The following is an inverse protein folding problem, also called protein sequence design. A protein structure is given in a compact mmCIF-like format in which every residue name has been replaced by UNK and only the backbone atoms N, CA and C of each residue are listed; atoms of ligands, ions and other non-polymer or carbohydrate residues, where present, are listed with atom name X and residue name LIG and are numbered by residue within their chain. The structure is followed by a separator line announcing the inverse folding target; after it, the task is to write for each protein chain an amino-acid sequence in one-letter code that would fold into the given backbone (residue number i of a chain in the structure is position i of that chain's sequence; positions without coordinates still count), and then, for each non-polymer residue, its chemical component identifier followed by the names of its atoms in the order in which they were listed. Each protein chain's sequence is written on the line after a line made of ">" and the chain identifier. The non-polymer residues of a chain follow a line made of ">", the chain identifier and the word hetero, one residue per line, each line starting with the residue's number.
data_IF_340656520666
#
_entry.id   IF_340656520666
#
_cell.length_a   1.000
_cell.length_b   1.000
_cell.length_c   1.000
_cell.angle_alpha   90.00
_cell.angle_beta   90.00
_cell.angle_gamma   90.00
#
_symmetry.space_group_name_H-M   'P 1'
#
loop_
_entity.id
_entity.type
_entity.pdbx_description
1 polymer ?
#
# COMPACT_ATOMS: atom_id res chain seq x y z
N UNK A 1 15.33 -7.21 6.82
CA UNK A 1 15.36 -8.35 7.89
C UNK A 1 16.32 -8.52 8.72
N UNK A 2 15.47 -9.32 10.13
CA UNK A 2 16.45 -9.60 11.22
C UNK A 2 16.12 -10.63 11.70
N UNK A 3 17.07 -11.83 11.08
CA UNK A 3 17.18 -13.00 11.74
C UNK A 3 17.06 -13.28 13.25
N UNK A 4 17.64 -12.35 14.10
CA UNK A 4 17.51 -12.52 15.52
C UNK A 4 16.64 -12.05 16.15
N UNK A 5 15.52 -11.51 15.07
CA UNK A 5 13.77 -11.18 15.75
C UNK A 5 12.61 -12.31 15.23
N UNK A 6 13.62 -13.04 14.84
CA UNK A 6 12.52 -14.44 14.13
C UNK A 6 13.27 -15.52 15.16
N UNK A 7 11.39 -16.32 15.68
CA UNK A 7 11.83 -17.44 16.49
C UNK A 7 10.74 -18.58 15.63
N UNK A 8 11.48 -20.24 15.46
CA UNK A 8 10.60 -20.74 14.65
C UNK A 8 9.44 -21.10 15.25
N UNK A 9 8.67 -20.89 16.36
CA UNK A 9 7.74 -21.37 17.09
C UNK A 9 6.71 -20.00 17.20
N UNK A 10 6.90 -18.90 16.78
CA UNK A 10 6.78 -17.55 17.71
C UNK A 10 5.04 -17.20 16.79
N UNK A 11 4.64 -17.19 18.00
CA UNK A 11 2.99 -15.93 17.14
C UNK A 11 3.21 -14.82 16.50
N UNK A 12 2.97 -15.10 15.03
CA UNK A 12 3.23 -13.80 14.36
C UNK A 12 2.19 -12.85 14.23
N UNK A 13 2.42 -11.77 13.96
CA UNK A 13 1.69 -10.40 13.96
C UNK A 13 2.18 -9.63 13.01
N UNK A 14 1.09 -8.98 11.89
CA UNK A 14 1.47 -9.08 10.83
C UNK A 14 0.53 -7.17 10.90
N UNK A 15 1.63 -6.34 10.54
CA UNK A 15 0.58 -4.78 11.17
C UNK A 15 0.70 -4.72 9.34
N UNK A 16 -0.33 -3.97 8.80
CA UNK A 16 -0.51 -3.46 7.49
C UNK A 16 -0.92 -1.95 7.47
N UNK A 17 0.26 -0.86 6.71
CA UNK A 17 -0.58 0.38 7.15
C UNK A 17 -0.51 0.79 5.48
N UNK A 18 -1.49 1.76 5.08
CA UNK A 18 -2.04 1.94 3.61
C UNK A 18 -1.95 3.25 3.71
N UNK A 19 -1.65 4.24 3.09
CA UNK A 19 -1.71 5.99 2.89
C UNK A 19 -1.12 5.95 1.52
N UNK A 20 -1.88 7.05 0.60
CA UNK A 20 -2.22 7.57 -0.23
C UNK A 20 -2.00 9.11 -0.35
N UNK A 21 -2.37 9.80 -1.73
CA UNK A 21 -1.33 11.34 -1.64
C UNK A 21 -2.12 11.36 -3.24
N UNK A 22 -2.22 12.63 -3.60
CA UNK A 22 -2.25 13.19 -4.97
C UNK A 22 -1.11 14.51 -4.83
N UNK A 23 -0.32 14.42 -5.99
CA UNK A 23 0.45 15.33 -7.00
C UNK A 23 -0.14 15.86 -8.17
N UNK A 24 -0.80 17.17 -7.58
CA UNK A 24 -2.11 17.80 -8.55
C UNK A 24 -1.10 18.13 -9.64
N UNK A 25 0.38 18.72 -9.48
CA UNK A 25 0.84 19.28 -10.84
C UNK A 25 1.25 17.91 -11.44
N UNK A 26 1.74 17.06 -11.20
CA UNK A 26 2.12 15.93 -12.02
C UNK A 26 0.96 15.02 -12.46
N UNK A 27 -0.13 15.33 -11.66
CA UNK A 27 -1.02 14.10 -11.60
C UNK A 27 -1.35 12.75 -11.56
N UNK A 28 0.12 12.28 -10.82
CA UNK A 28 0.28 11.60 -10.03
C UNK A 28 -0.47 10.81 -8.76
N UNK A 29 -1.30 10.32 -8.52
CA UNK A 29 -1.74 9.33 -7.37
C UNK A 29 -0.46 8.59 -7.13
N UNK A 30 -0.21 8.64 -5.63
CA UNK A 30 0.57 7.81 -4.85
C UNK A 30 -0.21 6.77 -4.13
N UNK A 31 0.23 5.83 -4.21
CA UNK A 31 -0.52 4.81 -3.21
C UNK A 31 1.11 4.06 -1.95
N UNK A 32 1.19 4.22 -0.88
CA UNK A 32 1.57 4.03 -0.16
C UNK A 32 1.75 2.47 0.67
N UNK A 33 2.12 1.52 0.91
CA UNK A 33 1.66 0.40 2.04
C UNK A 33 3.09 -0.25 2.45
N UNK A 34 2.58 -0.72 3.52
CA UNK A 34 3.53 -0.92 4.44
C UNK A 34 3.24 -2.13 4.82
N UNK A 35 4.31 -3.48 5.10
CA UNK A 35 3.53 -4.75 6.05
C UNK A 35 5.48 -4.76 6.51
N UNK A 36 4.84 -5.27 8.25
CA UNK A 36 5.80 -5.28 9.70
C UNK A 36 5.49 -6.41 9.89
N UNK A 37 6.02 -8.16 9.79
CA UNK A 37 5.97 -8.86 10.31
C UNK A 37 6.64 -8.99 11.45
N UNK A 38 6.02 -9.43 12.81
CA UNK A 38 6.98 -9.28 14.20
C UNK A 38 6.33 -10.43 14.90
N UNK A 39 7.21 -10.53 15.66
CA UNK A 39 6.91 -11.82 16.76
C UNK A 39 7.65 -10.62 18.13
N UNK A 40 6.77 -11.64 19.25
CA UNK A 40 6.94 -10.37 20.92
C UNK A 40 7.16 -8.94 20.36
N UNK A 41 6.75 -8.34 19.15
CA UNK A 41 7.14 -6.80 19.41
C UNK A 41 8.00 -6.57 18.69
N UNK A 42 8.68 -7.34 17.45
CA UNK A 42 10.06 -7.22 17.19
C UNK A 42 9.71 -7.41 15.71
N UNK A 43 10.01 -6.18 15.30
CA UNK A 43 9.85 -6.42 13.16
C UNK A 43 11.19 -7.46 12.70
N UNK A 44 10.74 -9.12 12.33
CA UNK A 44 11.63 -9.28 11.58
C UNK A 44 11.82 -9.17 9.82
N UNK A 45 10.25 -8.90 9.36
CA UNK A 45 10.46 -8.44 8.08
C UNK A 45 9.53 -7.26 7.98
N UNK A 46 10.10 -6.33 7.32
CA UNK A 46 9.40 -4.80 6.38
C UNK A 46 9.79 -5.02 5.40
N UNK A 47 8.45 -4.66 4.50
CA UNK A 47 8.71 -4.05 3.21
C UNK A 47 7.73 -3.20 3.03
N UNK A 48 8.03 -2.12 2.07
CA UNK A 48 6.66 -1.04 1.87
C UNK A 48 7.53 -1.03 0.79
N UNK A 49 6.17 -0.70 -0.03
CA UNK A 49 6.18 -0.37 -1.63
C UNK A 49 5.27 1.34 -1.87
N UNK A 50 5.72 1.58 -3.00
CA UNK A 50 5.40 3.02 -3.53
C UNK A 50 4.95 2.45 -4.89
N UNK A 51 3.78 2.80 -5.39
CA UNK A 51 2.92 2.66 -6.76
C UNK A 51 2.71 4.10 -7.15
N UNK A 52 2.98 4.75 -8.02
CA UNK A 52 2.32 5.87 -8.79
C UNK A 52 1.78 6.02 -9.75
N UNK A 53 0.44 6.69 -10.11
CA UNK A 53 -0.54 5.90 -10.58
C UNK A 53 -0.96 7.38 -11.75
N UNK A 54 -0.61 7.56 -12.94
CA UNK A 54 -0.75 8.93 -13.58
C UNK A 54 -2.30 8.69 -14.12
N UNK A 55 -3.16 9.89 -14.01
CA UNK A 55 -4.21 10.16 -14.02
C UNK A 55 -4.36 10.97 -15.48
N UNK A 56 -4.92 10.52 -16.59
CA UNK A 56 -5.03 11.40 -17.87
C UNK A 56 -5.92 12.69 -17.31
N UNK A 57 -5.13 13.46 -18.27
CA UNK A 57 -5.39 14.87 -18.26
C UNK A 57 -7.65 14.85 -18.41
N UNK A 58 -8.32 14.09 -19.29
CA UNK A 58 -9.42 14.28 -19.16
C UNK A 58 -9.99 13.79 -17.86
N UNK A 59 -9.34 12.64 -17.56
CA UNK A 59 -10.42 11.84 -15.76
C UNK A 59 -9.49 12.89 -14.97
N UNK A 60 -8.42 13.42 -15.02
CA UNK A 60 -8.17 14.20 -14.27
C UNK A 60 -9.45 15.30 -13.55
N UNK A 61 -9.63 15.71 -14.67
CA UNK A 61 -10.47 17.48 -14.64
C UNK A 61 -11.72 17.08 -14.10
N UNK A 62 -12.24 15.69 -14.47
CA UNK A 62 -13.53 14.88 -14.34
C UNK A 62 -13.67 14.75 -13.14
N UNK A 63 -12.24 14.96 -12.20
CA UNK A 63 -11.94 14.62 -10.53
C UNK A 63 -12.25 16.06 -9.98
N UNK A 64 -12.19 17.17 -10.16
CA UNK A 64 -12.57 18.50 -10.14
C UNK A 64 -13.80 18.94 -9.70
N UNK A 65 -13.74 19.42 -8.23
CA UNK A 65 -15.52 19.77 -8.07
C UNK A 65 -14.94 21.17 -7.33
N UNK A 66 -15.95 22.13 -7.87
CA UNK A 66 -15.59 23.10 -6.95
C UNK A 66 -14.23 23.69 -6.04
N UNK A 67 -13.42 23.40 -6.92
CA UNK A 67 -12.15 23.93 -6.54
C UNK A 67 -11.05 22.99 -5.96
N UNK A 68 -12.15 21.82 -5.64
CA UNK A 68 -11.30 20.41 -4.43
C UNK A 68 -11.24 19.09 -5.81
N UNK A 69 -10.16 18.33 -5.50
CA UNK A 69 -10.13 17.01 -6.32
C UNK A 69 -10.75 16.18 -5.31
N UNK A 70 -11.59 15.65 -6.09
CA UNK A 70 -12.08 14.05 -5.34
C UNK A 70 -11.83 12.61 -5.94
N UNK A 71 -10.99 11.70 -5.07
CA UNK A 71 -10.76 10.99 -5.78
C UNK A 71 -11.72 9.82 -5.07
N UNK A 72 -12.33 9.15 -5.69
CA UNK A 72 -13.43 7.88 -5.50
C UNK A 72 -12.73 6.90 -4.56
N UNK A 73 -13.18 6.82 -3.39
CA UNK A 73 -12.41 5.17 -2.57
C UNK A 73 -12.58 4.11 -3.23
N UNK A 74 -13.82 3.83 -4.29
CA UNK A 74 -13.60 2.95 -5.32
C UNK A 74 -12.18 2.86 -6.08
N UNK A 75 -11.21 3.95 -6.42
CA UNK A 75 -10.27 4.38 -7.49
C UNK A 75 -9.67 3.49 -6.54
N UNK A 76 -8.95 4.32 -5.15
CA UNK A 76 -7.76 4.10 -4.29
C UNK A 76 -8.01 2.98 -4.00
N UNK A 77 -8.98 1.66 -3.67
CA UNK A 77 -9.05 0.31 -3.02
C UNK A 77 -8.68 -0.51 -4.35
N UNK A 78 -8.88 0.11 -5.74
CA UNK A 78 -8.68 -0.94 -7.10
C UNK A 78 -7.11 -0.60 -6.56
N UNK A 79 -5.88 0.93 -6.62
CA UNK A 79 -4.86 0.92 -6.96
C UNK A 79 -4.10 0.47 -5.53
N UNK A 80 -4.95 0.13 -4.48
CA UNK A 80 -4.24 -0.27 -3.13
C UNK A 80 -3.87 -1.75 -3.50
N UNK A 81 -5.46 -2.49 -3.61
CA UNK A 81 -5.33 -4.23 -4.23
C UNK A 81 -4.01 -4.04 -5.60
N UNK A 82 -3.68 -3.85 -6.46
CA UNK A 82 -2.41 -3.70 -6.80
C UNK A 82 -1.07 -3.79 -6.40
N UNK A 83 -0.91 -2.32 -5.33
CA UNK A 83 0.22 -2.36 -5.16
C UNK A 83 0.30 -3.26 -4.03
N UNK A 84 -0.78 -3.81 -3.22
CA UNK A 84 -0.82 -5.17 -2.66
C UNK A 84 -0.13 -6.24 -3.10
N UNK A 85 -0.65 -6.71 -4.59
CA UNK A 85 -0.59 -7.43 -5.48
C UNK A 85 1.18 -7.64 -5.56
N UNK A 86 1.35 -6.78 -6.20
CA UNK A 86 2.92 -6.38 -6.22
C UNK A 86 3.67 -6.35 -5.15
N UNK A 87 3.18 -6.20 -3.92
CA UNK A 87 3.51 -6.29 -2.58
C UNK A 87 4.22 -7.87 -2.39
N UNK A 88 3.28 -8.85 -2.85
CA UNK A 88 3.42 -10.14 -2.51
C UNK A 88 4.17 -11.05 -3.35
N UNK A 89 4.79 -10.45 -4.73
CA UNK A 89 5.79 -11.10 -5.92
C UNK A 89 6.89 -10.30 -5.59
N UNK A 90 7.06 -8.97 -4.84
CA UNK A 90 8.00 -8.50 -4.60
C UNK A 90 9.06 -9.33 -2.91
N UNK A 91 7.97 -9.61 -2.37
CA UNK A 91 8.34 -10.37 -0.96
C UNK A 91 8.51 -11.89 -1.22
N UNK A 92 8.35 -12.15 -2.19
CA UNK A 92 8.11 -13.55 -2.63
C UNK A 92 9.61 -13.42 -3.12
N UNK A 93 10.01 -12.77 -4.11
CA UNK A 93 11.50 -12.99 -4.82
C UNK A 93 12.43 -12.30 -4.10
N UNK A 94 12.26 -11.12 -3.45
CA UNK A 94 13.28 -10.84 -2.13
C UNK A 94 13.58 -11.96 -0.96
N UNK A 95 12.97 -12.90 -0.73
CA UNK A 95 12.54 -13.65 0.08
C UNK A 95 13.31 -15.28 -0.12
N UNK A 96 13.35 -15.06 -1.34
CA UNK A 96 13.93 -16.53 -2.46
C UNK A 96 15.30 -16.96 -1.89
N UNK A 97 15.27 -18.10 -1.25
CA UNK A 97 16.39 -18.79 -0.57
C UNK A 97 17.10 -18.52 0.74
N UNK A 98 15.84 -17.62 1.38
CA UNK A 98 16.10 -17.59 2.91
C UNK A 98 15.12 -18.09 3.57
N UNK A 99 15.04 -18.11 5.26
CA UNK A 99 14.21 -19.02 6.08
C UNK A 99 12.79 -18.30 5.97
N UNK A 100 12.75 -16.63 5.30
CA UNK A 100 11.69 -16.04 5.11
C UNK A 100 10.64 -16.21 3.76
N UNK A 101 10.97 -17.07 3.21
CA UNK A 101 10.16 -17.35 1.86
C UNK A 101 9.37 -17.81 2.22
N UNK A 102 8.87 -18.85 3.26
CA UNK A 102 7.51 -18.70 4.16
C UNK A 102 6.66 -18.13 4.08
N UNK A 103 6.76 -16.52 4.44
CA UNK A 103 5.89 -15.79 4.39
C UNK A 103 5.34 -15.07 3.23
N UNK A 104 4.47 -15.12 3.56
CA UNK A 104 3.33 -14.80 2.53
C UNK A 104 2.06 -13.52 2.94
N UNK A 105 1.78 -12.50 2.22
CA UNK A 105 0.44 -11.44 2.50
C UNK A 105 -0.71 -12.33 2.50
N UNK A 106 -1.03 -11.97 3.59
CA UNK A 106 -2.61 -12.13 3.40
C UNK A 106 -3.34 -12.05 2.17
N UNK A 107 -4.82 -12.43 1.85
CA UNK A 107 -5.42 -11.68 1.01
C UNK A 107 -6.84 -11.12 1.76
N UNK A 108 -6.69 -10.07 2.79
CA UNK A 108 -7.22 -8.98 3.31
C UNK A 108 -7.91 -7.83 2.58
N UNK A 109 -9.27 -7.57 2.60
CA UNK A 109 -10.00 -7.17 1.93
C UNK A 109 -9.41 -5.71 1.95
N UNK A 110 -8.75 -4.97 1.12
CA UNK A 110 -8.17 -3.53 1.18
C UNK A 110 -9.31 -2.57 0.83
N UNK A 111 -10.06 -2.86 0.23
CA UNK A 111 -11.13 -2.13 0.16
C UNK A 111 -11.99 -1.58 1.72
N UNK A 112 -11.82 -2.34 2.56
CA UNK A 112 -12.51 -2.60 4.12
C UNK A 112 -11.52 -1.23 4.68
N UNK A 113 -10.45 -0.49 4.14
CA UNK A 113 -9.51 -0.11 4.62
C UNK A 113 -9.98 1.80 4.35
N UNK A 114 -10.48 1.46 3.06
CA UNK A 114 -10.91 2.66 2.10
C UNK A 114 -12.11 3.25 2.44
N UNK A 115 -12.84 3.83 3.59
CA UNK A 115 -14.09 3.69 3.84
C UNK A 115 -14.97 4.54 2.74
N UNK A 116 -13.74 5.77 2.56
CA UNK A 116 -14.45 7.06 2.13
C UNK A 116 -14.06 7.74 1.04
N UNK A 117 -14.08 8.58 0.35
CA UNK A 117 -13.43 9.44 -0.90
C UNK A 117 -12.29 10.29 -0.55
N UNK A 118 -11.14 10.49 -0.54
CA UNK A 118 -10.22 11.07 -0.62
C UNK A 118 -10.71 12.79 -1.17
N UNK A 119 -10.45 13.70 -0.34
CA UNK A 119 -10.49 15.49 -0.82
C UNK A 119 -8.97 15.85 -1.05
N UNK A 120 -8.82 16.61 -2.23
CA UNK A 120 -7.08 17.21 -2.47
C UNK A 120 -7.84 18.82 -2.38
N UNK A 121 -7.12 19.37 -1.97
CA UNK A 121 -7.31 20.86 -2.45
C UNK A 121 -6.98 21.02 -3.99
N UNK A 122 -7.04 21.73 -4.90
CA UNK A 122 -6.95 21.70 -6.08
C UNK A 122 -6.07 23.04 -5.97
N UNK A 123 -4.68 23.29 -6.13
CA UNK A 123 -3.81 24.11 -6.00
C UNK A 123 -3.73 24.13 -7.90
N UNK A 124 -3.75 25.45 -7.98
CA UNK A 124 -3.74 26.19 -9.01
C UNK A 124 -1.63 26.06 -10.18
#
# INVERSE_FOLDING_TARGET
>A
MFEENHLDKGKINLQTNLSYGLNTEERDFITSIKFTFEMKKKPFITIQLNCNFEIGVESFNDLVVDGKIIIPSWFIAHVAMITVGSSRGILHSKTEGTIFNKYSLPTRNVAEMIPVDAIFDYKY
#
